data_IF_080788882522
#
_entry.id   IF_080788882522
#
_cell.length_a   1.000
_cell.length_b   1.000
_cell.length_c   1.000
_cell.angle_alpha   90.00
_cell.angle_beta   90.00
_cell.angle_gamma   90.00
#
_symmetry.space_group_name_H-M   'P 1'
#
loop_
_entity.id
_entity.type
_entity.pdbx_description
1 polymer ?
#
# COMPACT_ATOMS: atom_id res chain seq x y z
N UNK A 1 14.00 -31.90 17.87
CA UNK A 1 14.76 -31.88 17.07
C UNK A 1 14.40 -33.43 16.13
N UNK A 2 13.49 -34.15 16.71
CA UNK A 2 12.85 -35.46 16.03
C UNK A 2 12.45 -34.81 14.67
N UNK A 3 11.00 -34.46 14.33
CA UNK A 3 10.78 -33.40 13.49
C UNK A 3 11.83 -32.54 12.55
N UNK A 4 12.82 -32.79 12.43
CA UNK A 4 13.89 -31.99 11.58
C UNK A 4 14.26 -32.63 10.78
N UNK A 5 14.63 -32.46 9.00
CA UNK A 5 15.15 -33.48 8.40
C UNK A 5 16.64 -33.32 8.23
N UNK A 6 17.17 -34.15 7.78
CA UNK A 6 18.49 -33.85 8.12
C UNK A 6 19.39 -32.53 8.02
N UNK A 7 19.01 -31.94 6.76
CA UNK A 7 19.78 -30.31 6.13
C UNK A 7 19.59 -29.72 7.19
N UNK A 8 18.43 -29.40 8.45
CA UNK A 8 18.13 -28.70 9.11
C UNK A 8 19.04 -29.21 10.39
N UNK A 9 18.84 -30.26 10.97
CA UNK A 9 20.20 -30.84 11.85
C UNK A 9 21.22 -30.42 11.48
N UNK A 10 21.88 -30.79 10.76
CA UNK A 10 23.49 -30.45 10.61
C UNK A 10 23.28 -28.66 10.97
N UNK A 11 22.65 -27.67 10.36
CA UNK A 11 22.53 -26.72 10.84
C UNK A 11 22.72 -26.28 12.43
N UNK A 12 21.82 -27.03 13.06
CA UNK A 12 21.38 -26.99 14.52
C UNK A 12 22.74 -27.35 15.58
N UNK A 13 23.47 -28.66 14.79
CA UNK A 13 24.54 -28.92 15.39
C UNK A 13 25.86 -28.79 15.15
N UNK A 14 25.80 -27.87 14.24
CA UNK A 14 27.12 -26.64 14.10
C UNK A 14 26.95 -25.35 14.71
N UNK A 15 25.96 -25.50 15.18
CA UNK A 15 25.58 -23.96 15.85
C UNK A 15 25.36 -22.73 15.32
N UNK A 16 25.28 -22.91 14.36
CA UNK A 16 24.96 -22.11 13.03
C UNK A 16 23.20 -21.36 13.19
N UNK A 17 22.58 -22.34 13.24
CA UNK A 17 20.97 -22.63 13.41
C UNK A 17 20.39 -22.43 15.44
N UNK A 18 20.00 -21.25 15.80
CA UNK A 18 19.50 -21.42 17.11
C UNK A 18 18.87 -22.17 17.53
N UNK A 19 18.08 -23.29 18.19
CA UNK A 19 17.55 -24.15 18.82
C UNK A 19 15.85 -23.93 18.42
N UNK A 20 15.93 -21.91 19.08
CA UNK A 20 14.01 -21.66 18.67
C UNK A 20 14.43 -21.86 17.49
N UNK A 21 14.88 -21.66 16.32
CA UNK A 21 14.93 -21.36 14.94
C UNK A 21 14.71 -22.69 14.55
N UNK A 22 15.50 -23.19 14.83
CA UNK A 22 15.06 -25.05 14.62
C UNK A 22 14.11 -25.43 15.03
N UNK A 23 13.74 -25.21 16.38
CA UNK A 23 11.94 -25.88 16.59
C UNK A 23 11.21 -25.28 16.07
N UNK A 24 11.23 -24.17 15.25
CA UNK A 24 10.41 -23.25 14.09
C UNK A 24 10.31 -23.92 13.03
N UNK A 25 11.30 -24.57 12.69
CA UNK A 25 11.58 -25.40 11.01
C UNK A 25 10.81 -26.78 11.63
N UNK A 26 10.62 -27.08 12.75
CA UNK A 26 10.64 -28.80 12.89
C UNK A 26 8.84 -28.52 13.22
N UNK A 27 8.42 -27.49 13.07
CA UNK A 27 6.74 -27.23 13.15
C UNK A 27 5.97 -27.61 11.77
N UNK A 28 7.05 -27.64 10.88
CA UNK A 28 6.79 -27.56 9.46
C UNK A 28 6.40 -28.96 8.88
N UNK A 29 5.63 -29.57 7.84
CA UNK A 29 5.53 -30.75 7.24
C UNK A 29 7.05 -31.02 6.46
N UNK A 30 7.78 -32.48 6.58
CA UNK A 30 9.18 -32.29 6.36
C UNK A 30 9.14 -31.90 4.70
N UNK A 31 8.28 -31.63 3.48
CA UNK A 31 8.37 -31.52 2.06
C UNK A 31 8.39 -29.88 2.40
N UNK A 32 7.60 -29.29 3.29
CA UNK A 32 7.56 -27.36 3.55
C UNK A 32 9.04 -27.81 3.57
N UNK A 33 9.43 -28.16 4.86
CA UNK A 33 11.17 -28.54 5.81
C UNK A 33 12.28 -28.23 4.00
N UNK A 34 12.12 -29.32 3.48
CA UNK A 34 12.90 -29.36 2.15
C UNK A 34 12.83 -28.51 1.17
N UNK A 35 11.62 -27.70 0.95
CA UNK A 35 11.25 -26.13 0.05
C UNK A 35 11.83 -25.48 0.70
N UNK A 36 11.93 -25.14 2.28
CA UNK A 36 12.61 -23.61 2.88
C UNK A 36 13.99 -24.50 2.65
N UNK A 37 14.85 -25.41 3.00
CA UNK A 37 16.36 -26.04 2.57
C UNK A 37 16.65 -25.20 1.13
N UNK A 38 16.21 -25.88 0.17
CA UNK A 38 15.88 -25.60 -1.08
C UNK A 38 16.33 -24.12 -1.14
N UNK A 39 15.68 -23.23 -0.60
CA UNK A 39 15.06 -22.05 -1.24
C UNK A 39 16.51 -21.14 0.05
N UNK A 40 17.14 -22.01 0.79
CA UNK A 40 17.80 -20.98 1.40
C UNK A 40 19.31 -21.19 0.82
N UNK A 41 19.69 -22.36 0.17
CA UNK A 41 20.67 -22.69 -0.68
C UNK A 41 21.70 -23.26 0.34
N UNK A 42 22.80 -22.98 0.31
CA UNK A 42 24.18 -23.81 0.87
C UNK A 42 24.53 -22.78 1.89
N UNK A 43 24.36 -21.77 2.04
CA UNK A 43 25.11 -20.92 3.10
C UNK A 43 23.55 -20.56 4.28
N UNK A 44 23.96 -20.65 5.44
CA UNK A 44 23.12 -20.64 6.04
C UNK A 44 22.60 -19.09 6.30
N UNK A 45 21.25 -18.32 6.26
CA UNK A 45 20.50 -17.39 6.59
C UNK A 45 19.90 -16.99 7.63
N UNK A 46 19.76 -17.22 8.77
CA UNK A 46 18.72 -16.86 9.74
C UNK A 46 17.62 -16.34 9.68
N UNK A 47 17.79 -14.47 8.94
CA UNK A 47 16.89 -13.78 8.42
C UNK A 47 15.78 -14.11 7.48
N UNK A 48 16.46 -14.67 6.74
CA UNK A 48 15.79 -15.66 5.45
C UNK A 48 15.31 -16.72 5.67
N UNK A 49 15.21 -17.64 6.80
CA UNK A 49 14.56 -18.54 7.39
C UNK A 49 13.36 -17.89 8.37
N UNK A 50 13.56 -16.74 8.78
CA UNK A 50 12.30 -16.24 9.90
C UNK A 50 11.34 -15.87 8.84
N UNK A 51 12.27 -15.06 8.16
CA UNK A 51 11.15 -14.57 7.17
C UNK A 51 10.55 -15.50 6.46
N UNK A 52 11.03 -16.74 5.82
CA UNK A 52 9.86 -18.14 5.28
C UNK A 52 8.74 -18.91 6.29
N UNK A 53 9.32 -18.80 7.48
CA UNK A 53 8.74 -19.31 8.73
C UNK A 53 7.05 -18.12 9.00
N UNK A 54 7.90 -17.10 8.92
CA UNK A 54 6.53 -15.86 8.72
C UNK A 54 5.30 -16.22 7.74
N UNK A 55 6.23 -16.29 6.35
CA UNK A 55 5.92 -16.05 5.09
C UNK A 55 4.69 -17.54 5.18
N UNK A 56 4.96 -18.47 5.67
CA UNK A 56 4.06 -19.52 5.94
C UNK A 56 3.55 -20.05 7.16
N UNK A 57 3.02 -19.15 7.68
CA UNK A 57 2.54 -19.43 8.94
C UNK A 57 0.97 -18.48 9.72
N UNK A 58 0.02 -18.84 9.18
CA UNK A 58 -0.95 -18.71 9.75
C UNK A 58 -1.49 -18.11 11.06
N UNK A 59 -1.44 -16.45 11.36
CA UNK A 59 -2.38 -16.11 12.65
C UNK A 59 -3.49 -16.54 12.57
N UNK A 60 -3.96 -17.74 13.75
CA UNK A 60 -5.34 -18.00 13.84
C UNK A 60 -6.21 -16.88 14.83
N UNK A 61 -5.48 -16.07 15.35
CA UNK A 61 -6.22 -14.76 15.52
C UNK A 61 -7.17 -13.95 14.59
N UNK A 62 -6.74 -14.28 13.17
CA UNK A 62 -6.73 -13.49 11.93
C UNK A 62 -7.18 -14.66 10.88
N UNK A 63 -7.67 -15.81 11.63
CA UNK A 63 -8.93 -16.65 10.87
C UNK A 63 -10.50 -16.10 9.92
N UNK A 64 -11.04 -16.27 9.23
CA UNK A 64 -12.34 -16.26 8.75
C UNK A 64 -13.02 -16.95 9.49
N UNK A 65 -12.65 -18.06 10.23
CA UNK A 65 -13.35 -18.84 11.02
C UNK A 65 -13.29 -19.26 11.97
N UNK A 66 -14.17 -19.71 12.70
CA UNK A 66 -14.59 -19.86 14.21
C UNK A 66 -13.12 -21.51 14.20
N UNK A 67 -12.16 -20.59 15.13
CA UNK A 67 -10.95 -21.87 15.53
C UNK A 67 -11.62 -23.23 16.57
N UNK A 68 -12.44 -22.77 17.00
CA UNK A 68 -13.47 -23.87 18.23
C UNK A 68 -13.95 -24.91 17.45
N UNK A 69 -14.25 -25.00 16.08
CA UNK A 69 -15.53 -25.44 15.21
C UNK A 69 -14.66 -26.71 15.08
N UNK A 70 -15.14 -27.94 15.41
CA UNK A 70 -14.93 -29.19 15.04
C UNK A 70 -15.53 -29.67 14.10
N UNK A 71 -16.79 -29.07 13.28
CA UNK A 71 -17.77 -29.28 12.21
C UNK A 71 -17.00 -29.01 10.92
N UNK A 72 -16.16 -27.83 10.66
CA UNK A 72 -16.11 -27.14 9.51
C UNK A 72 -15.16 -27.95 8.98
N UNK A 73 -14.42 -28.77 9.07
CA UNK A 73 -14.01 -29.61 8.60
C UNK A 73 -13.33 -30.95 9.43
N UNK A 74 -14.15 -31.86 9.66
CA UNK A 74 -14.42 -33.12 10.57
C UNK A 74 -13.56 -33.88 10.14
N UNK A 75 -12.73 -33.85 9.30
CA UNK A 75 -11.16 -35.24 9.02
C UNK A 75 -9.95 -34.07 9.82
N UNK A 76 -10.23 -32.70 9.92
CA UNK A 76 -9.27 -32.15 10.59
C UNK A 76 -9.26 -31.27 12.49
N UNK A 77 -10.46 -31.48 12.42
CA UNK A 77 -11.02 -30.81 14.47
C UNK A 77 -10.60 -29.89 14.39
N UNK A 78 -10.75 -29.17 15.91
CA UNK A 78 -10.45 -27.76 15.98
C UNK A 78 -8.87 -27.47 16.32
N UNK A 79 -8.81 -25.99 15.90
CA UNK A 79 -7.57 -25.82 15.69
C UNK A 79 -6.73 -24.91 17.28
N UNK A 80 -8.01 -24.88 18.39
CA UNK A 80 -7.45 -25.00 19.83
C UNK A 80 -6.93 -25.94 20.35
N UNK A 81 -6.96 -27.21 20.19
CA UNK A 81 -6.36 -28.79 20.55
C UNK A 81 -5.16 -29.38 19.31
N UNK A 82 -5.45 -28.55 18.07
CA UNK A 82 -4.28 -28.86 17.36
C UNK A 82 -2.70 -28.88 17.50
N UNK A 83 -2.16 -30.01 17.50
CA UNK A 83 -0.60 -29.94 17.55
C UNK A 83 0.30 -28.85 16.47
N UNK A 84 -0.59 -28.83 15.54
CA UNK A 84 0.27 -27.94 14.77
C UNK A 84 -0.45 -26.26 15.42
N UNK A 85 -0.85 -25.81 15.98
CA UNK A 85 -0.94 -24.78 16.60
C UNK A 85 0.26 -24.63 17.64
N UNK A 86 1.52 -23.14 16.92
CA UNK A 86 2.10 -22.89 17.90
C UNK A 86 1.82 -22.76 19.83
N UNK A 87 0.79 -22.13 20.03
CA UNK A 87 0.57 -22.29 21.33
C UNK A 87 0.46 -23.65 22.26
N UNK A 88 0.33 -24.58 21.68
CA UNK A 88 -0.14 -26.13 22.45
C UNK A 88 1.44 -26.85 21.94
N UNK A 89 2.73 -26.11 21.65
CA UNK A 89 3.81 -26.69 21.62
C UNK A 89 4.67 -25.89 22.36
N UNK A 90 4.11 -24.84 23.69
CA UNK A 90 5.21 -24.29 24.10
C UNK A 90 5.60 -22.65 24.23
N UNK A 91 4.90 -22.38 23.31
CA UNK A 91 4.75 -20.79 22.93
C UNK A 91 5.97 -20.42 22.23
N UNK A 92 6.65 -20.99 21.11
CA UNK A 92 7.74 -20.48 19.84
C UNK A 92 7.67 -19.65 19.71
N UNK A 93 6.41 -18.57 19.32
CA UNK A 93 6.19 -17.17 19.09
C UNK A 93 6.42 -15.96 19.51
N UNK A 94 6.42 -16.15 21.23
CA UNK A 94 6.52 -15.16 21.94
C UNK A 94 4.42 -15.01 22.29
N UNK A 95 4.20 -15.07 23.71
CA UNK A 95 2.57 -14.23 23.88
C UNK A 95 1.62 -15.55 23.67
N UNK A 96 2.37 -16.01 23.89
CA UNK A 96 1.35 -17.40 23.14
C UNK A 96 0.15 -17.23 22.57
N UNK A 97 0.91 -16.57 21.62
CA UNK A 97 0.01 -16.58 19.81
C UNK A 97 -0.01 -17.29 19.40
N UNK A 98 -1.93 -17.92 18.70
CA UNK A 98 -2.22 -18.81 18.11
C UNK A 98 -1.79 -18.80 16.62
N UNK A 99 -0.99 -19.78 16.45
CA UNK A 99 -0.59 -19.79 15.21
C UNK A 99 -0.30 -21.16 14.31
N UNK A 100 -0.53 -21.19 13.00
CA UNK A 100 -0.70 -22.22 12.24
C UNK A 100 -0.03 -22.56 11.80
N UNK A 101 0.55 -23.49 11.63
CA UNK A 101 1.71 -24.39 10.11
C UNK A 101 1.63 -24.67 9.57
N UNK A 102 0.13 -25.12 9.83
CA UNK A 102 -0.10 -26.11 8.57
C UNK A 102 -1.08 -25.57 7.47
N UNK A 103 -0.02 -25.02 6.37
CA UNK A 103 -1.28 -24.20 5.54
C UNK A 103 -2.50 -25.00 4.99
N UNK A 104 -1.96 -26.10 4.37
CA UNK A 104 -3.32 -26.62 3.62
C UNK A 104 -4.87 -27.21 3.83
N UNK A 105 -4.38 -27.60 5.67
CA UNK A 105 -5.38 -27.42 6.33
C UNK A 105 -6.17 -26.23 6.70
N UNK A 106 -5.52 -25.12 6.73
CA UNK A 106 -5.96 -23.44 7.26
C UNK A 106 -6.66 -23.50 6.01
N UNK A 107 -5.89 -23.31 4.55
CA UNK A 107 -6.51 -22.88 3.02
C UNK A 107 -8.07 -23.70 3.49
N UNK A 108 -7.71 -24.83 3.02
CA UNK A 108 -9.08 -25.83 3.22
C UNK A 108 -10.20 -25.49 4.38
N UNK A 109 -10.13 -25.25 5.37
CA UNK A 109 -11.08 -24.45 6.42
C UNK A 109 -11.22 -23.25 6.09
N UNK A 110 -10.21 -22.16 5.29
CA UNK A 110 -11.18 -20.77 5.00
C UNK A 110 -11.79 -21.45 3.87
N UNK A 111 -11.46 -21.81 3.02
CA UNK A 111 -12.33 -22.20 1.77
C UNK A 111 -13.63 -22.63 2.12
N UNK A 112 -13.68 -23.64 2.74
CA UNK A 112 -14.87 -24.31 3.12
C UNK A 112 -15.84 -23.22 4.58
N UNK A 113 -15.22 -22.34 5.10
CA UNK A 113 -16.02 -20.83 5.74
C UNK A 113 -16.47 -19.91 4.58
N UNK A 114 -16.04 -19.54 3.90
CA UNK A 114 -16.36 -19.20 2.32
C UNK A 114 -18.15 -19.60 1.71
N UNK A 115 -17.46 -20.74 1.46
CA UNK A 115 -18.89 -21.70 0.94
C UNK A 115 -19.57 -21.90 2.04
N UNK A 116 -19.53 -21.98 2.83
CA UNK A 116 -20.91 -21.55 4.20
C UNK A 116 -21.54 -20.11 4.36
N UNK A 117 -20.75 -19.25 4.18
CA UNK A 117 -20.80 -17.89 3.80
C UNK A 117 -21.90 -17.39 2.94
N UNK A 118 -21.58 -18.35 1.84
CA UNK A 118 -22.44 -17.94 0.38
C UNK A 118 -23.47 -18.77 0.50
N UNK A 119 -23.59 -19.91 1.49
CA UNK A 119 -25.06 -20.40 1.67
C UNK A 119 -25.53 -20.03 3.04
N UNK A 120 -24.72 -19.49 3.67
CA UNK A 120 -25.73 -18.60 4.67
C UNK A 120 -26.47 -17.40 4.03
N UNK A 121 -25.94 -16.37 3.15
CA UNK A 121 -26.23 -15.04 2.51
C UNK A 121 -27.46 -15.44 1.54
N UNK A 122 -27.51 -16.67 1.09
CA UNK A 122 -28.32 -17.25 0.11
C UNK A 122 -29.68 -17.54 1.07
N UNK A 123 -29.60 -18.24 2.02
CA UNK A 123 -30.71 -19.01 2.97
C UNK A 123 -31.07 -17.61 3.68
N UNK A 124 -30.45 -16.58 4.03
CA UNK A 124 -30.88 -15.35 4.83
C UNK A 124 -31.48 -14.16 3.86
N UNK A 125 -31.30 -14.47 2.56
CA UNK A 125 -31.50 -12.69 1.12
C UNK A 125 -30.52 -12.13 1.91
N UNK A 126 -29.34 -11.92 2.29
CA UNK A 126 -28.12 -11.28 2.74
C UNK A 126 -27.19 -10.94 1.56
N UNK A 127 -27.14 -9.46 1.11
CA UNK A 127 -26.09 -8.92 -0.04
C UNK A 127 -24.71 -9.40 0.74
N UNK A 128 -24.31 -9.98 -0.08
CA UNK A 128 -22.51 -10.55 0.00
C UNK A 128 -21.96 -9.55 -0.45
N UNK A 129 -20.97 -8.67 -0.10
CA UNK A 129 -20.61 -7.49 -1.14
C UNK A 129 -18.67 -8.28 -1.19
N UNK A 130 -18.21 -8.49 -2.42
CA UNK A 130 -16.87 -8.19 -1.98
C UNK A 130 -16.15 -6.69 -1.94
N UNK A 131 -15.39 -6.52 -0.83
CA UNK A 131 -14.32 -5.46 -0.47
C UNK A 131 -13.48 -5.02 -2.28
N UNK A 132 -14.22 -4.94 -3.32
CA UNK A 132 -13.47 -4.45 -4.59
C UNK A 132 -14.35 -3.73 -5.08
N UNK A 133 -13.01 -2.77 -5.45
CA UNK A 133 -13.41 -1.51 -6.88
C UNK A 133 -13.16 -1.50 -7.57
N UNK A 134 -14.52 -0.55 -8.69
CA UNK A 134 -14.42 -0.78 -10.29
C UNK A 134 -13.03 -1.18 -10.76
N UNK A 135 -12.25 -0.39 -10.69
CA UNK A 135 -10.40 -0.26 -11.03
C UNK A 135 -9.97 -1.44 -10.84
N UNK A 136 -10.31 -2.45 -9.76
CA UNK A 136 -9.56 -3.50 -9.56
C UNK A 136 -10.26 -4.82 -9.76
N UNK A 137 -11.63 -4.79 -10.61
CA UNK A 137 -12.05 -5.71 -10.26
C UNK A 137 -11.73 -6.34 -12.30
N UNK A 138 -10.69 -6.43 -12.56
CA UNK A 138 -10.26 -7.27 -14.02
C UNK A 138 -9.27 -8.02 -13.49
N UNK A 139 -8.41 -7.60 -12.00
CA UNK A 139 -7.46 -8.75 -11.57
C UNK A 139 -7.68 -10.02 -11.20
N UNK A 140 -6.87 -10.75 -11.81
CA UNK A 140 -7.11 -11.80 -11.93
C UNK A 140 -7.74 -13.04 -10.84
N UNK A 141 -7.28 -12.66 -9.64
CA UNK A 141 -7.35 -13.22 -7.59
C UNK A 141 -9.14 -12.40 -8.21
N UNK A 142 -9.38 -11.27 -8.25
CA UNK A 142 -10.86 -10.69 -7.95
C UNK A 142 -11.80 -11.05 -8.54
N UNK A 143 -11.61 -11.63 -10.44
CA UNK A 143 -12.55 -12.04 -11.28
C UNK A 143 -12.35 -13.64 -11.05
N UNK A 144 -11.67 -14.49 -9.89
CA UNK A 144 -12.16 -15.73 -9.83
C UNK A 144 -13.24 -15.58 -8.42
N UNK A 145 -13.41 -14.53 -7.70
CA UNK A 145 -13.94 -14.42 -6.72
C UNK A 145 -15.27 -14.02 -7.43
N UNK A 146 -15.64 -12.97 -7.83
CA UNK A 146 -16.38 -12.46 -8.73
C UNK A 146 -17.17 -13.75 -9.40
N UNK A 147 -16.48 -14.88 -10.23
CA UNK A 147 -16.58 -15.93 -10.81
C UNK A 147 -17.73 -17.24 -9.73
N UNK A 148 -16.92 -16.75 -9.03
CA UNK A 148 -17.40 -18.42 -7.66
C UNK A 148 -18.40 -17.87 -7.40
N UNK A 149 -18.90 -16.49 -6.91
CA UNK A 149 -19.85 -15.67 -6.45
C UNK A 149 -21.38 -15.88 -7.38
N UNK A 150 -21.12 -15.67 -9.07
CA UNK A 150 -21.73 -16.25 -10.18
C UNK A 150 -22.30 -17.13 -10.22
N UNK A 151 -21.21 -17.99 -10.23
CA UNK A 151 -21.68 -19.72 -10.01
C UNK A 151 -22.45 -20.43 -9.28
N UNK A 152 -22.31 -19.49 -7.54
CA UNK A 152 -23.22 -19.74 -7.04
C UNK A 152 -24.47 -18.73 -7.09
N UNK A 153 -25.19 -18.72 -8.22
CA UNK A 153 -26.41 -17.48 -8.40
C UNK A 153 -26.66 -16.16 -8.04
N UNK A 154 -25.51 -15.90 -7.01
CA UNK A 154 -25.23 -14.42 -5.98
C UNK A 154 -25.04 -13.45 -7.18
N UNK A 155 -26.00 -12.40 -7.14
CA UNK A 155 -26.14 -11.11 -8.21
C UNK A 155 -24.79 -10.10 -7.48
N UNK A 156 -23.63 -10.30 -8.04
CA UNK A 156 -22.56 -9.41 -7.46
C UNK A 156 -22.53 -8.03 -7.72
N UNK A 157 -22.77 -7.13 -6.27
CA UNK A 157 -22.58 -6.13 -6.45
C UNK A 157 -20.86 -5.12 -5.90
N UNK A 158 -20.19 -4.38 -6.64
CA UNK A 158 -19.06 -4.04 -5.76
C UNK A 158 -19.24 -3.03 -4.97
N UNK A 159 -18.36 -2.14 -4.67
CA UNK A 159 -18.25 -1.25 -3.59
C UNK A 159 -18.57 0.31 -4.44
N UNK A 160 -18.50 0.35 -5.48
CA UNK A 160 -18.68 1.51 -6.30
C UNK A 160 -20.44 1.42 -6.68
N UNK A 161 -21.26 0.42 -6.25
CA UNK A 161 -22.40 0.33 -6.66
C UNK A 161 -23.42 0.26 -5.56
N UNK A 162 -23.11 0.57 -4.00
CA UNK A 162 -22.92 0.57 -3.07
C UNK A 162 -23.25 1.45 -1.54
N UNK A 163 -23.98 2.10 -1.42
CA UNK A 163 -23.63 2.51 0.19
C UNK A 163 -23.68 1.90 0.90
N UNK A 164 -22.64 2.13 1.77
CA UNK A 164 -22.31 1.66 2.98
C UNK A 164 -22.18 2.08 4.56
N UNK A 165 -23.14 1.64 5.59
CA UNK A 165 -23.37 2.05 6.94
C UNK A 165 -22.12 0.92 7.23
N UNK A 166 -21.31 1.37 8.08
CA UNK A 166 -20.51 0.70 8.58
C UNK A 166 -20.65 0.66 10.34
N UNK A 167 -20.45 -0.37 11.13
CA UNK A 167 -21.31 0.01 12.40
C UNK A 167 -19.52 0.60 13.35
N UNK A 168 -19.51 1.87 13.68
CA UNK A 168 -18.51 2.39 14.15
C UNK A 168 -17.89 1.38 15.39
N UNK A 169 -16.90 1.72 15.56
CA UNK A 169 -15.94 0.72 16.50
C UNK A 169 -15.53 2.02 17.28
N UNK A 170 -16.26 1.81 18.95
CA UNK A 170 -16.36 2.46 20.09
C UNK A 170 -14.85 2.91 20.26
N UNK A 171 -14.41 4.14 20.39
CA UNK A 171 -12.82 4.71 20.69
C UNK A 171 -12.80 4.55 21.94
N UNK A 172 -10.88 4.32 22.10
CA UNK A 172 -10.22 3.35 22.86
C UNK A 172 -9.32 4.51 22.76
N UNK A 173 -9.15 5.35 24.27
CA UNK A 173 -8.10 5.70 24.91
C UNK A 173 -6.74 5.28 24.18
N UNK A 174 -6.47 4.34 24.84
CA UNK A 174 -5.09 3.32 24.53
C UNK A 174 -4.87 3.22 23.10
N UNK A 175 -6.15 2.63 21.95
CA UNK A 175 -5.92 3.44 20.51
C UNK A 175 -5.51 4.59 20.03
N UNK A 176 -5.82 5.56 20.26
CA UNK A 176 -5.23 7.15 20.15
C UNK A 176 -4.34 7.19 20.76
N UNK A 177 -3.84 6.90 22.16
CA UNK A 177 -2.31 6.87 22.62
C UNK A 177 -1.23 5.66 21.68
N UNK A 178 -1.77 5.37 21.23
CA UNK A 178 -1.34 4.21 19.70
C UNK A 178 -1.05 4.80 18.85
N UNK A 179 -2.07 5.54 18.16
CA UNK A 179 -2.56 6.26 17.09
C UNK A 179 -1.29 7.38 16.98
N UNK A 180 -1.07 8.70 18.18
CA UNK A 180 -0.36 9.49 18.32
C UNK A 180 0.78 8.96 18.60
N UNK A 181 1.12 7.33 19.12
CA UNK A 181 2.72 7.02 19.60
C UNK A 181 3.51 8.42 19.32
N UNK A 182 3.52 9.04 18.27
CA UNK A 182 5.03 9.95 17.41
C UNK A 182 4.75 10.91 18.23
N UNK A 183 3.77 11.53 18.58
CA UNK A 183 3.25 12.91 19.01
C UNK A 183 3.23 13.39 20.97
N UNK A 184 3.98 13.88 21.08
CA UNK A 184 4.40 14.46 22.60
C UNK A 184 2.60 15.13 22.55
N UNK A 185 1.89 14.45 22.71
CA UNK A 185 0.50 15.05 23.13
C UNK A 185 0.95 15.14 24.92
N UNK A 186 0.15 16.52 25.68
CA UNK A 186 -0.11 16.32 26.87
C UNK A 186 -1.24 15.48 26.93
N UNK A 187 -1.54 15.04 28.37
CA UNK A 187 -2.67 14.29 28.98
C UNK A 187 -4.22 14.95 28.26
N UNK A 188 -4.07 16.27 28.56
CA UNK A 188 -4.90 17.12 28.32
C UNK A 188 -5.17 17.39 26.88
N UNK A 189 -4.80 17.90 25.93
CA UNK A 189 -4.91 17.21 24.25
C UNK A 189 -5.34 16.36 24.03
N UNK A 190 -4.47 14.90 24.68
CA UNK A 190 -5.28 14.04 24.61
C UNK A 190 -6.57 13.16 24.70
N UNK A 191 -7.18 14.06 26.24
CA UNK A 191 -8.33 13.92 26.48
C UNK A 191 -9.21 14.88 25.14
N UNK A 192 -9.10 16.11 24.72
CA UNK A 192 -10.45 16.27 23.64
C UNK A 192 -10.27 15.83 22.71
N UNK A 193 -9.18 14.96 21.96
CA UNK A 193 -9.33 14.15 20.99
C UNK A 193 -10.09 13.19 21.01
N UNK A 194 -9.95 12.46 22.37
CA UNK A 194 -10.62 11.53 22.87
C UNK A 194 -11.99 11.52 22.78
N UNK A 195 -12.40 12.88 23.32
CA UNK A 195 -13.98 13.12 23.58
C UNK A 195 -14.30 14.13 21.57
N UNK A 196 -13.31 14.48 21.20
CA UNK A 196 -14.28 14.55 19.56
C UNK A 196 -14.22 12.83 18.77
N UNK A 197 -13.16 11.68 19.42
CA UNK A 197 -13.29 10.57 18.59
C UNK A 197 -15.15 10.40 19.18
N UNK A 198 -15.28 10.34 20.57
CA UNK A 198 -16.36 9.97 20.97
C UNK A 198 -17.71 10.40 20.93
N UNK A 199 -17.51 11.96 20.19
CA UNK A 199 -18.66 12.60 19.17
C UNK A 199 -18.66 12.49 18.31
N UNK A 200 -17.64 12.09 17.57
CA UNK A 200 -18.09 11.17 16.15
C UNK A 200 -18.27 10.24 15.91
N UNK A 201 -17.88 9.24 17.23
CA UNK A 201 -18.62 8.24 17.50
C UNK A 201 -19.79 7.96 17.57
N UNK A 202 -20.72 8.45 18.38
CA UNK A 202 -21.94 8.86 18.74
C UNK A 202 -22.73 9.09 17.58
N UNK A 203 -21.68 10.44 16.82
CA UNK A 203 -23.09 11.12 15.70
C UNK A 203 -22.84 10.07 14.65
N UNK A 204 -22.08 9.24 14.08
CA UNK A 204 -22.06 7.73 13.45
C UNK A 204 -22.85 6.50 13.85
N UNK A 205 -23.11 6.26 15.24
CA UNK A 205 -23.70 5.38 16.23
C UNK A 205 -25.22 5.87 15.76
N UNK A 206 -25.31 7.57 15.50
CA UNK A 206 -27.02 7.95 15.44
C UNK A 206 -27.21 7.37 14.46
N UNK A 207 -26.16 7.32 12.90
CA UNK A 207 -26.39 6.99 11.90
C UNK A 207 -26.83 5.79 11.29
N UNK A 208 -25.87 5.01 11.93
CA UNK A 208 -26.18 3.96 11.80
C UNK A 208 -27.54 3.12 12.48
N UNK A 209 -27.63 3.35 13.94
CA UNK A 209 -29.00 3.22 14.63
C UNK A 209 -30.21 3.57 13.26
N UNK A 210 -30.24 4.94 12.70
CA UNK A 210 -30.96 5.09 11.67
C UNK A 210 -31.26 5.18 10.80
N UNK A 211 -30.21 3.86 10.34
CA UNK A 211 -30.10 3.30 8.50
C UNK A 211 -31.15 2.48 8.44
N UNK A 212 -31.54 1.57 9.16
CA UNK A 212 -32.68 0.83 8.88
C UNK A 212 -33.92 1.42 8.54
N UNK A 213 -34.35 2.50 9.21
CA UNK A 213 -35.21 3.65 8.86
C UNK A 213 -35.00 4.19 7.83
N UNK A 214 -33.76 4.90 7.15
CA UNK A 214 -33.67 5.41 6.08
C UNK A 214 -33.40 4.29 4.36
N UNK A 215 -33.83 2.88 4.97
CA UNK A 215 -34.17 1.86 3.87
C UNK A 215 -32.77 1.22 3.68
N UNK A 216 -31.68 1.25 4.74
CA UNK A 216 -30.36 0.28 4.11
C UNK A 216 -30.81 -0.92 4.53
N UNK A 217 -30.82 -2.14 3.68
CA UNK A 217 -30.54 -3.52 4.40
C UNK A 217 -29.51 -3.82 4.42
N UNK A 218 -29.57 -5.29 5.55
CA UNK A 218 -28.24 -6.18 6.28
C UNK A 218 -27.73 -6.37 4.95
N UNK A 219 -26.19 -6.55 4.90
CA UNK A 219 -25.49 -6.97 3.97
C UNK A 219 -23.71 -7.73 4.59
N UNK A 220 -22.98 -8.36 4.17
CA UNK A 220 -21.58 -8.81 4.14
C UNK A 220 -21.21 -8.20 3.39
N UNK A 221 -19.83 -7.53 4.00
CA UNK A 221 -18.74 -6.91 3.13
C UNK A 221 -17.95 -8.00 3.52
N UNK A 222 -17.11 -8.36 2.69
CA UNK A 222 -15.58 -9.52 2.65
C UNK A 222 -14.24 -9.40 2.29
N UNK A 223 -13.50 -9.78 2.75
CA UNK A 223 -11.87 -9.06 1.69
C UNK A 223 -11.80 -10.25 1.29
N UNK A 224 -11.85 -10.24 -0.22
CA UNK A 224 -11.32 -10.92 -1.39
C UNK A 224 -10.01 -12.22 -0.86
N UNK A 225 -9.02 -12.16 -0.36
CA UNK A 225 -8.19 -12.57 -0.32
C UNK A 225 -8.82 -13.69 1.18
N UNK A 226 -8.74 -13.32 2.70
CA UNK A 226 -8.58 -13.44 3.49
C UNK A 226 -10.52 -13.78 4.17
N UNK A 227 -11.20 -13.81 3.31
CA UNK A 227 -12.97 -14.03 3.57
C UNK A 227 -13.22 -13.72 4.65
N UNK A 228 -12.17 -12.51 5.90
CA UNK A 228 -13.26 -12.58 6.62
C UNK A 228 -14.32 -10.82 6.15
N UNK A 229 -15.49 -11.11 7.36
CA UNK A 229 -16.13 -10.54 6.57
C UNK A 229 -17.00 -10.01 8.25
N UNK A 230 -17.72 -8.32 7.34
CA UNK A 230 -18.36 -7.94 8.78
C UNK A 230 -19.74 -7.16 8.79
N UNK A 231 -20.84 -7.60 9.00
CA UNK A 231 -21.91 -6.67 9.07
C UNK A 231 -22.22 -5.93 9.00
N UNK A 232 -22.80 -5.50 7.98
CA UNK A 232 -23.27 -3.86 7.72
C UNK A 232 -24.71 -3.34 6.77
N UNK A 233 -25.05 -2.24 6.92
CA UNK A 233 -25.73 -1.83 6.74
C UNK A 233 -25.75 -1.04 4.24
N UNK A 234 -26.22 -1.68 3.74
CA UNK A 234 -26.03 -1.42 2.56
C UNK A 234 -27.37 -1.00 1.81
N UNK A 235 -27.05 0.43 1.01
CA UNK A 235 -28.30 0.51 0.24
C UNK A 235 -28.07 0.37 -1.59
N UNK A 236 -28.39 0.08 -2.37
CA UNK A 236 -28.17 0.13 -3.80
C UNK A 236 -27.99 1.30 -4.17
N UNK A 237 -26.94 2.00 -4.88
CA UNK A 237 -27.11 3.21 -5.70
C UNK A 237 -28.05 2.91 -6.73
N UNK A 238 -29.12 3.31 -6.99
CA UNK A 238 -29.57 2.95 -8.36
C UNK A 238 -29.34 4.03 -9.29
N UNK A 239 -27.94 3.62 -10.65
CA UNK A 239 -27.70 4.31 -11.52
C UNK A 239 -28.71 4.16 -12.50
N UNK A 240 -29.61 5.42 -12.89
CA UNK A 240 -30.56 5.18 -14.17
C UNK A 240 -30.16 4.31 -15.09
N UNK A 241 -30.89 3.62 -15.44
CA UNK A 241 -30.92 2.25 -16.68
C UNK A 241 -30.31 2.64 -17.85
N UNK A 242 -29.43 2.57 -18.50
CA UNK A 242 -29.41 2.52 -19.68
C UNK A 242 -29.28 0.74 -19.61
N UNK A 243 -29.73 0.39 -21.23
CA UNK A 243 -30.53 -0.64 -21.25
C UNK A 243 -29.38 -2.41 -21.01
N UNK A 244 -30.67 -2.88 -20.03
CA UNK A 244 -30.34 -4.53 -19.81
C UNK A 244 -29.97 -5.03 -21.15
N UNK A 245 -28.56 -5.42 -21.58
CA UNK A 245 -28.66 -7.13 -22.51
C UNK A 245 -28.50 -8.10 -21.55
N UNK A 246 -29.10 -9.10 -21.86
CA UNK A 246 -28.86 -10.60 -21.41
C UNK A 246 -27.85 -10.98 -21.96
N UNK A 247 -27.27 -12.37 -21.88
CA UNK A 247 -25.74 -13.04 -22.13
C UNK A 247 -24.65 -12.78 -22.03
N UNK A 248 -23.96 -13.85 -20.62
CA UNK A 248 -22.90 -14.15 -21.03
C UNK A 248 -21.55 -13.49 -22.08
N UNK A 249 -20.95 -13.13 -20.97
CA UNK A 249 -19.41 -12.64 -21.25
C UNK A 249 -19.06 -11.67 -21.63
N UNK A 250 -18.36 -10.73 -21.26
CA UNK A 250 -17.51 -9.39 -21.80
C UNK A 250 -17.84 -9.39 -23.37
N UNK A 251 -18.33 -8.07 -23.62
CA UNK A 251 -17.89 -8.17 -25.01
C UNK A 251 -16.56 -8.38 -25.75
N UNK A 252 -15.45 -7.92 -24.64
CA UNK A 252 -13.96 -8.50 -25.32
C UNK A 252 -13.64 -9.78 -25.26
N UNK A 253 -14.51 -10.54 -24.44
CA UNK A 253 -13.99 -12.30 -24.89
C UNK A 253 -14.73 -12.57 -25.48
N UNK A 254 -16.26 -12.48 -26.02
CA UNK A 254 -16.62 -13.09 -27.33
C UNK A 254 -15.74 -13.34 -28.20
N UNK A 255 -15.79 -14.30 -29.51
CA UNK A 255 -15.14 -14.16 -30.65
C UNK A 255 -16.29 -13.19 -31.78
N UNK A 256 -15.53 -13.18 -32.62
CA UNK A 256 -16.23 -12.22 -33.86
C UNK A 256 -17.36 -12.70 -34.10
N UNK A 257 -17.38 -13.99 -34.30
CA UNK A 257 -18.29 -14.87 -34.59
C UNK A 257 -19.48 -14.95 -34.08
N UNK A 258 -19.69 -14.51 -32.58
CA UNK A 258 -20.42 -14.46 -31.68
C UNK A 258 -21.11 -13.67 -31.03
N UNK A 259 -20.75 -12.29 -31.89
CA UNK A 259 -21.43 -10.55 -32.26
C UNK A 259 -21.93 -10.11 -32.84
N UNK A 260 -23.09 -9.10 -32.55
CA UNK A 260 -23.88 -9.04 -33.39
C UNK A 260 -22.89 -7.55 -34.41
N UNK A 261 -23.29 -7.52 -35.97
CA UNK A 261 -22.94 -6.38 -36.46
C UNK A 261 -22.98 -4.93 -35.80
N UNK A 262 -23.08 -4.84 -35.38
CA UNK A 262 -23.13 -3.68 -34.31
C UNK A 262 -22.00 -3.94 -32.96
N UNK A 263 -21.99 -5.10 -32.86
CA UNK A 263 -20.85 -5.70 -31.57
C UNK A 263 -19.71 -5.53 -32.29
N UNK A 264 -19.63 -6.06 -33.39
CA UNK A 264 -18.58 -5.87 -34.24
C UNK A 264 -17.79 -4.87 -35.14
N UNK A 265 -18.83 -4.01 -35.40
CA UNK A 265 -17.92 -2.63 -35.60
C UNK A 265 -17.46 -1.99 -34.51
N UNK A 266 -17.98 -2.18 -33.25
CA UNK A 266 -17.40 -1.62 -31.95
C UNK A 266 -16.03 -2.15 -31.71
N UNK A 267 -16.15 -3.33 -31.99
CA UNK A 267 -14.59 -4.06 -31.70
C UNK A 267 -13.64 -4.04 -32.89
N UNK A 268 -14.10 -3.64 -33.96
CA UNK A 268 -13.10 -3.28 -35.30
C UNK A 268 -12.28 -1.79 -34.87
N UNK A 269 -13.49 -1.21 -34.58
CA UNK A 269 -13.09 0.64 -34.22
C UNK A 269 -12.25 0.67 -32.63
N UNK A 270 -12.53 -0.57 -31.78
CA UNK A 270 -11.59 -0.33 -30.96
C UNK A 270 -10.29 -0.85 -31.05
N UNK A 271 -10.24 -1.68 -31.72
CA UNK A 271 -9.34 -2.67 -32.15
C UNK A 271 -8.09 -1.72 -33.31
N UNK A 272 -8.85 -0.96 -33.82
CA UNK A 272 -8.35 0.41 -34.85
C UNK A 272 -7.93 1.92 -34.14
N UNK A 273 -8.51 1.68 -32.59
CA UNK A 273 -8.17 2.72 -31.79
C UNK A 273 -6.55 2.19 -31.25
N UNK A 274 -6.50 0.74 -30.96
CA UNK A 274 -6.02 0.71 -30.25
C UNK A 274 -4.31 0.03 -30.93
N UNK A 275 -4.57 -0.16 -32.33
CA UNK A 275 -3.90 -0.17 -33.22
C UNK A 275 -3.09 0.95 -33.46
N UNK A 276 -4.11 1.92 -33.74
CA UNK A 276 -3.23 3.49 -33.85
C UNK A 276 -2.68 4.09 -32.47
N UNK A 277 -2.65 3.68 -31.01
CA UNK A 277 -2.28 3.97 -30.09
C UNK A 277 -0.28 3.33 -30.25
N UNK A 278 -0.60 2.06 -30.53
CA UNK A 278 0.52 1.28 -30.19
C UNK A 278 1.72 1.47 -31.61
N UNK A 279 0.89 2.37 -32.81
CA UNK A 279 1.84 2.99 -33.86
C UNK A 279 2.31 4.07 -33.81
N UNK A 280 1.63 4.83 -33.19
CA UNK A 280 2.16 6.48 -32.43
C UNK A 280 3.25 6.16 -31.33
N UNK A 281 2.82 4.82 -30.50
CA UNK A 281 3.89 4.85 -29.32
C UNK A 281 5.41 4.04 -29.77
N UNK A 282 5.32 3.61 -31.27
CA UNK A 282 6.60 2.84 -31.60
C UNK A 282 6.94 4.04 -32.26
N UNK A 283 6.27 4.83 -33.40
CA UNK A 283 6.66 6.08 -34.10
C UNK A 283 7.15 7.08 -33.13
N UNK A 284 6.65 7.06 -32.18
CA UNK A 284 7.32 8.37 -30.99
C UNK A 284 8.90 7.72 -30.10
N UNK A 285 8.89 6.08 -30.22
CA UNK A 285 10.04 6.00 -29.38
C UNK A 285 11.55 6.03 -30.44
N UNK A 286 10.90 5.61 -32.01
CA UNK A 286 11.91 5.89 -33.12
C UNK A 286 12.49 6.97 -32.67
N UNK A 287 11.52 8.05 -33.12
CA UNK A 287 11.28 9.48 -33.09
C UNK A 287 13.09 9.99 -32.11
N UNK A 288 12.46 9.51 -30.55
CA UNK A 288 13.09 9.38 -29.61
C UNK A 288 14.26 9.27 -29.56
N UNK A 289 14.72 8.07 -30.00
CA UNK A 289 15.89 7.24 -30.39
C UNK A 289 16.58 7.93 -31.53
N UNK A 290 16.38 8.68 -32.32
CA UNK A 290 17.38 9.24 -33.08
C UNK A 290 17.46 10.68 -32.60
N UNK A 291 16.72 11.02 -32.46
CA UNK A 291 17.44 12.46 -31.47
C UNK A 291 18.63 12.11 -30.82
N UNK A 292 18.47 11.26 -29.94
CA UNK A 292 19.21 10.82 -28.94
C UNK A 292 20.54 10.33 -29.67
N UNK A 293 20.77 10.06 -30.86
CA UNK A 293 21.94 9.55 -31.55
C UNK A 293 22.52 10.53 -32.27
N UNK A 294 21.68 11.77 -32.09
CA UNK A 294 22.11 13.28 -32.50
C UNK A 294 22.96 13.81 -31.70
N UNK A 295 23.86 15.17 -32.31
CA UNK A 295 24.37 16.01 -31.33
C UNK A 295 23.86 16.97 -30.69
N UNK A 296 22.52 17.31 -30.61
CA UNK A 296 21.34 17.82 -29.48
C UNK A 296 21.54 18.39 -28.34
N UNK A 297 22.14 17.40 -27.72
CA UNK A 297 22.31 17.67 -26.45
C UNK A 297 23.70 18.44 -26.47
N UNK A 298 25.34 18.55 -27.59
CA UNK A 298 25.94 19.26 -27.78
C UNK A 298 25.53 20.66 -28.05
N UNK A 299 24.49 20.97 -28.12
CA UNK A 299 24.19 22.33 -29.12
C UNK A 299 24.71 23.67 -28.21
N UNK A 300 25.22 24.48 -28.98
CA UNK A 300 25.71 25.65 -27.87
C UNK A 300 24.13 26.74 -28.07
N UNK A 301 23.38 26.67 -28.83
CA UNK A 301 22.50 27.40 -28.66
C UNK A 301 21.36 27.78 -27.39
N UNK A 302 21.33 28.68 -26.98
CA UNK A 302 20.02 28.68 -25.91
C UNK A 302 18.86 28.49 -25.86
N UNK A 303 18.20 27.49 -24.92
CA UNK A 303 16.89 26.58 -25.38
C UNK A 303 15.86 27.66 -26.00
N UNK A 304 15.19 27.39 -26.91
CA UNK A 304 13.75 27.92 -27.34
C UNK A 304 12.87 28.04 -26.63
N UNK A 305 11.81 28.91 -27.19
CA UNK A 305 10.71 29.00 -26.67
C UNK A 305 9.88 27.74 -26.29
N UNK A 306 9.76 26.76 -27.54
CA UNK A 306 9.21 25.78 -27.68
C UNK A 306 9.92 24.57 -26.60
N UNK A 307 11.24 24.42 -26.12
CA UNK A 307 12.32 23.56 -25.45
C UNK A 307 12.01 23.92 -24.18
N UNK A 308 11.60 25.40 -23.69
CA UNK A 308 11.46 26.24 -22.52
C UNK A 308 9.95 25.59 -22.40
N UNK A 309 9.18 25.88 -23.03
CA UNK A 309 7.34 25.22 -22.89
C UNK A 309 7.32 23.77 -22.85
N UNK A 310 8.21 22.87 -23.90
CA UNK A 310 7.98 21.20 -23.54
C UNK A 310 8.98 20.73 -21.98
N UNK A 311 9.32 21.47 -21.86
CA UNK A 311 10.12 21.17 -20.33
C UNK A 311 9.50 21.90 -19.38
N UNK A 312 8.95 23.11 -19.29
CA UNK A 312 7.75 23.30 -18.19
C UNK A 312 6.68 22.40 -17.88
N UNK A 313 6.09 22.28 -18.89
CA UNK A 313 5.13 20.86 -19.26
C UNK A 313 5.80 19.59 -18.32
N UNK A 314 6.41 19.28 -18.72
CA UNK A 314 7.40 18.01 -17.93
C UNK A 314 7.73 18.34 -16.63
N UNK A 315 8.13 18.82 -16.41
CA UNK A 315 8.54 19.66 -15.19
C UNK A 315 7.13 19.34 -14.17
N UNK A 316 6.16 19.89 -14.53
CA UNK A 316 5.06 20.30 -13.94
C UNK A 316 3.93 19.05 -13.75
N UNK A 317 4.49 18.12 -14.97
CA UNK A 317 3.17 17.15 -15.03
C UNK A 317 4.05 15.91 -14.19
N UNK A 318 4.99 15.64 -14.32
CA UNK A 318 6.26 14.27 -13.98
C UNK A 318 6.45 14.64 -12.31
N UNK A 319 7.25 16.04 -11.97
CA UNK A 319 7.90 16.64 -10.81
C UNK A 319 6.87 17.07 -9.67
N UNK A 320 5.87 17.84 -10.18
CA UNK A 320 4.86 18.69 -9.21
C UNK A 320 3.82 17.88 -8.84
N UNK A 321 3.56 17.25 -7.39
CA UNK A 321 2.53 16.79 -6.81
C UNK A 321 1.55 17.31 -6.52
N UNK A 322 0.12 16.66 -6.29
CA UNK A 322 -1.00 17.38 -7.14
C UNK A 322 -1.43 18.48 -6.27
N UNK A 323 -1.04 17.95 -4.69
CA UNK A 323 -1.54 19.15 -3.29
C UNK A 323 -0.14 20.63 -4.20
N UNK A 324 1.04 20.81 -4.29
CA UNK A 324 2.09 21.75 -4.56
C UNK A 324 1.16 22.16 -5.88
N UNK A 325 0.52 21.33 -6.90
CA UNK A 325 0.31 22.12 -8.24
C UNK A 325 -1.07 22.42 -7.62
N UNK A 326 -2.23 22.59 -6.79
CA UNK A 326 -3.39 23.25 -6.44
C UNK A 326 -2.32 24.63 -5.69
N UNK A 327 -1.53 24.69 -4.49
CA UNK A 327 -0.93 25.51 -3.68
C UNK A 327 -0.22 26.80 -4.46
N UNK A 328 0.99 25.95 -5.29
CA UNK A 328 1.67 26.77 -6.29
C UNK A 328 1.30 27.25 -7.32
N UNK A 329 0.35 26.13 -7.92
CA UNK A 329 0.50 26.58 -9.52
C UNK A 329 -1.08 26.32 -10.22
N UNK A 330 -1.62 26.11 -9.35
CA UNK A 330 -3.18 26.45 -9.92
C UNK A 330 -4.28 26.62 -11.04
N UNK A 331 -3.25 28.02 -11.43
CA UNK A 331 -3.33 28.82 -12.97
C UNK A 331 -2.26 28.46 -13.62
N UNK A 332 -1.59 27.19 -13.16
CA UNK A 332 -0.29 26.75 -14.50
C UNK A 332 -0.79 26.79 -16.03
N UNK A 333 -1.97 25.80 -16.18
CA UNK A 333 -2.60 25.41 -17.32
C UNK A 333 -3.63 26.45 -17.71
N UNK A 334 -4.03 26.89 -16.96
CA UNK A 334 -5.42 27.94 -16.47
C UNK A 334 -7.30 26.57 -17.03
N UNK A 335 -7.70 27.64 -17.79
CA UNK A 335 -8.55 26.01 -17.38
C UNK A 335 -8.87 25.20 -19.11
N UNK A 336 -8.95 24.32 -18.90
CA UNK A 336 -8.69 22.98 -20.01
C UNK A 336 -9.75 22.08 -19.40
N UNK A 337 -10.74 22.68 -19.26
CA UNK A 337 -11.93 21.40 -18.60
C UNK A 337 -12.49 21.35 -20.47
N UNK A 338 -12.57 22.07 -21.26
CA UNK A 338 -13.07 21.60 -22.73
C UNK A 338 -12.18 21.38 -23.61
N UNK A 339 -10.72 21.68 -23.71
CA UNK A 339 -9.53 20.89 -24.48
C UNK A 339 -8.91 19.85 -24.55
N UNK A 340 -8.62 19.76 -25.74
CA UNK A 340 -8.18 18.42 -26.16
C UNK A 340 -6.28 18.38 -25.54
N UNK A 341 -5.85 17.61 -25.31
CA UNK A 341 -4.54 17.49 -24.96
C UNK A 341 -3.41 18.57 -25.71
N UNK A 342 -3.40 19.04 -27.37
CA UNK A 342 -2.98 19.51 -28.52
C UNK A 342 -3.30 20.71 -28.01
N UNK A 343 -4.74 20.93 -27.47
CA UNK A 343 -5.23 22.51 -27.63
C UNK A 343 -5.01 22.79 -26.27
N UNK A 344 -4.25 22.79 -25.08
CA UNK A 344 -3.53 22.71 -24.48
C UNK A 344 -2.37 23.13 -24.37
N UNK A 345 -1.75 22.40 -25.14
CA UNK A 345 -0.14 22.16 -25.32
C UNK A 345 0.14 23.84 -26.28
N UNK A 346 -0.90 23.56 -27.02
CA UNK A 346 -0.81 25.35 -27.92
C UNK A 346 -1.45 26.44 -27.35
N UNK A 347 -2.49 26.20 -26.74
CA UNK A 347 -2.64 27.40 -25.37
C UNK A 347 -1.81 27.62 -24.63
N UNK A 348 -1.10 26.76 -24.10
CA UNK A 348 0.33 26.64 -23.25
C UNK A 348 1.05 27.88 -23.83
N UNK A 349 1.82 26.90 -24.78
CA UNK A 349 2.47 27.79 -25.82
C UNK A 349 2.40 29.07 -26.24
N UNK A 350 0.84 29.61 -26.41
CA UNK A 350 0.81 31.09 -26.76
C UNK A 350 0.71 31.94 -25.62
N UNK A 351 0.40 31.71 -24.25
CA UNK A 351 0.30 32.03 -23.24
C UNK A 351 1.67 32.25 -22.16
N UNK A 352 2.92 31.58 -22.72
CA UNK A 352 3.83 31.32 -22.08
C UNK A 352 4.85 32.68 -21.71
N UNK A 353 5.07 32.24 -20.61
CA UNK A 353 5.72 33.85 -19.65
C UNK A 353 7.11 32.94 -19.31
N UNK A 354 8.32 33.74 -19.62
CA UNK A 354 9.44 32.89 -18.83
C UNK A 354 9.55 33.00 -16.94
N UNK A 355 8.61 33.95 -16.52
CA UNK A 355 8.74 33.87 -14.79
C UNK A 355 8.06 32.73 -14.52
N UNK A 356 7.31 32.27 -15.43
CA UNK A 356 6.39 30.65 -14.95
C UNK A 356 7.48 29.63 -15.11
N UNK A 357 8.60 29.60 -16.50
CA UNK A 357 9.46 28.75 -16.41
C UNK A 357 10.92 29.02 -15.18
N UNK A 358 11.04 30.11 -14.52
CA UNK A 358 11.51 30.09 -13.43
C UNK A 358 11.15 30.09 -12.17
N UNK A 359 9.70 30.25 -12.09
CA UNK A 359 9.30 29.61 -11.22
C UNK A 359 9.13 28.28 -10.62
N UNK A 360 9.08 27.41 -11.58
CA UNK A 360 8.90 26.06 -11.84
C UNK A 360 10.44 25.35 -11.40
N UNK A 361 11.52 25.97 -11.84
CA UNK A 361 12.59 25.56 -11.87
C UNK A 361 13.17 26.16 -10.16
N UNK A 362 12.58 27.43 -9.58
CA UNK A 362 13.25 27.65 -8.01
C UNK A 362 12.21 26.79 -7.49
N UNK A 363 11.14 26.11 -7.73
CA UNK A 363 10.29 25.25 -6.78
C UNK A 363 11.18 23.94 -7.12
N UNK A 364 11.65 23.59 -8.45
CA UNK A 364 12.63 22.19 -8.35
C UNK A 364 13.53 22.13 -7.31
N UNK A 365 14.31 23.41 -7.55
CA UNK A 365 15.36 23.61 -6.22
C UNK A 365 15.22 23.60 -4.89
N UNK A 366 13.87 23.58 -4.57
CA UNK A 366 13.79 23.85 -2.94
C UNK A 366 13.45 21.93 -2.57
N UNK A 367 12.71 21.34 -3.68
CA UNK A 367 12.65 19.84 -3.55
C UNK A 367 13.44 18.65 -3.68
N UNK A 368 14.25 18.94 -4.52
CA UNK A 368 15.49 18.25 -5.30
C UNK A 368 16.84 18.24 -4.11
N UNK A 369 16.44 18.56 -2.97
CA UNK A 369 17.86 18.77 -1.51
C UNK A 369 17.55 17.01 -1.22
N UNK A 370 18.60 16.72 -0.78
CA UNK A 370 18.61 15.57 0.12
C UNK A 370 18.88 16.12 1.69
N UNK A 371 17.73 14.97 2.29
CA UNK A 371 17.86 14.92 3.88
C UNK A 371 18.43 13.65 4.52
N UNK A 372 18.18 13.77 5.89
CA UNK A 372 19.09 12.43 6.78
C UNK A 372 20.56 12.64 6.92
N UNK A 373 21.51 11.53 6.83
CA UNK A 373 22.73 11.77 6.82
C UNK A 373 23.73 12.81 5.46
N UNK A 374 23.39 13.51 4.75
CA UNK A 374 23.23 14.17 3.66
C UNK A 374 22.91 15.72 4.16
N UNK A 375 23.83 16.82 4.03
CA UNK A 375 23.62 17.64 4.28
C UNK A 375 24.10 19.34 3.65
N UNK A 376 24.31 20.23 4.08
CA UNK A 376 24.88 21.51 3.07
C UNK A 376 26.45 21.64 3.71
N UNK A 377 27.07 20.29 4.20
CA UNK A 377 28.44 20.53 4.26
C UNK A 377 29.25 19.37 3.37
N UNK A 378 28.39 18.05 3.32
CA UNK A 378 28.65 16.70 3.00
C UNK A 378 28.06 16.12 1.46
N UNK A 379 27.10 17.01 0.63
CA UNK A 379 26.44 16.34 -0.15
C UNK A 379 26.47 17.95 -1.10
N UNK A 380 27.33 17.57 -2.67
CA UNK A 380 26.66 18.44 -3.49
C UNK A 380 25.98 19.10 -4.19
N UNK A 381 24.47 18.28 -4.10
CA UNK A 381 23.14 19.05 -4.29
C UNK A 381 23.20 20.07 -3.68
N UNK A 382 22.90 19.59 -2.01
CA UNK A 382 22.83 20.81 -0.89
C UNK A 382 23.61 22.10 -0.90
N UNK A 383 24.99 21.28 -1.09
CA UNK A 383 26.05 22.15 -1.02
C UNK A 383 25.84 23.64 -1.79
N UNK A 384 25.31 23.30 -3.83
CA UNK A 384 25.03 24.16 -4.54
C UNK A 384 23.46 25.04 -4.07
N UNK A 385 22.28 24.21 -3.68
CA UNK A 385 21.44 25.01 -2.88
C UNK A 385 21.71 25.93 -2.09
N UNK A 386 22.39 25.42 -0.55
CA UNK A 386 22.68 26.49 0.19
C UNK A 386 23.60 27.88 -0.24
N UNK A 387 24.70 27.35 -1.16
CA UNK A 387 25.34 28.49 -1.80
C UNK A 387 24.32 29.69 -2.54
N UNK A 388 23.25 28.93 -3.44
CA UNK A 388 22.35 30.07 -4.03
C UNK A 388 21.54 30.84 -3.25
N UNK A 389 20.92 29.76 -2.25
CA UNK A 389 19.88 30.85 -1.14
C UNK A 389 21.00 31.88 0.04
N UNK A 390 21.87 31.59 -0.26
CA UNK A 390 22.60 32.76 0.42
C UNK A 390 22.95 34.08 0.43
N UNK A 391 22.65 33.94 -1.18
CA UNK A 391 22.44 34.82 -1.84
C UNK A 391 20.95 35.84 -1.80
N UNK A 392 20.23 35.29 -1.35
CA UNK A 392 18.80 35.67 -1.48
C UNK A 392 18.94 35.87 0.44
N UNK A 393 19.09 35.09 1.28
CA UNK A 393 18.37 34.99 2.03
C UNK A 393 19.60 35.14 3.57
N UNK A 394 20.69 35.39 2.95
CA UNK A 394 22.04 35.36 4.17
C UNK A 394 21.25 36.13 5.64
N UNK A 395 21.06 36.85 5.95
CA UNK A 395 21.09 37.20 7.33
C UNK A 395 20.06 36.46 8.51
N UNK A 396 18.80 35.99 7.46
CA UNK A 396 18.08 34.51 8.32
C UNK A 396 18.80 33.43 8.04
N UNK A 397 19.52 33.24 7.12
CA UNK A 397 20.79 31.97 7.65
C UNK A 397 21.52 31.90 8.46
N UNK A 398 22.64 33.15 8.76
CA UNK A 398 23.07 33.26 9.37
C UNK A 398 22.50 33.48 10.96
N UNK A 399 21.04 33.64 10.99
CA UNK A 399 20.59 33.76 12.75
C UNK A 399 20.68 32.12 12.69
N UNK A 400 20.10 31.02 11.69
CA UNK A 400 20.34 29.96 11.79
C UNK A 400 21.31 29.18 12.37
N UNK A 401 22.53 29.40 11.53
CA UNK A 401 23.68 28.97 11.66
C UNK A 401 24.01 29.31 13.35
N UNK A 402 23.87 30.65 13.47
CA UNK A 402 24.37 31.47 15.06
C UNK A 402 23.38 30.04 16.15
N UNK A 403 22.63 29.85 16.47
CA UNK A 403 21.65 29.21 17.05
C UNK A 403 22.26 27.88 17.24
N UNK A 404 22.60 27.23 16.13
CA UNK A 404 23.13 26.04 16.38
C UNK A 404 24.49 25.77 16.28
N UNK A 405 25.79 26.82 16.03
CA UNK A 405 26.63 26.49 16.46
C UNK A 405 26.76 26.76 18.11
N UNK A 406 25.45 27.64 19.06
CA UNK A 406 25.53 27.78 20.41
C UNK A 406 25.02 26.65 21.02
N UNK A 407 23.98 25.83 20.48
CA UNK A 407 23.77 24.52 20.43
C UNK A 407 24.98 23.37 20.63
N UNK A 408 25.56 23.88 19.47
CA UNK A 408 27.05 22.79 19.34
C UNK A 408 28.24 22.90 20.61
N UNK A 409 28.88 24.15 20.96
CA UNK A 409 29.64 24.83 21.49
C UNK A 409 28.81 24.06 23.32
N UNK A 410 27.84 24.08 23.72
CA UNK A 410 27.33 24.04 24.63
C UNK A 410 27.13 22.34 25.18
N UNK A 411 27.37 21.54 23.50
CA UNK A 411 27.40 19.63 23.67
C UNK A 411 28.48 19.51 23.95
N UNK A 412 29.43 20.26 23.11
CA UNK A 412 30.82 19.88 22.75
C UNK A 412 31.54 19.88 24.51
N UNK A 413 31.15 20.66 25.46
CA UNK A 413 32.08 21.24 26.35
C UNK A 413 31.49 20.11 27.21
N UNK A 414 29.90 19.62 27.79
CA UNK A 414 29.39 18.51 28.26
C UNK A 414 29.93 17.28 27.78
N UNK A 415 30.27 17.22 26.58
CA UNK A 415 30.86 15.69 26.24
C UNK A 415 32.73 15.49 26.30
N UNK A 416 32.76 16.59 26.78
CA UNK A 416 34.53 17.05 27.29
C UNK A 416 34.72 16.66 28.73
N UNK A 417 33.97 17.19 28.90
CA UNK A 417 32.91 16.96 30.95
C UNK A 417 33.50 15.52 31.00
N UNK A 418 32.26 14.66 30.98
CA UNK A 418 32.18 13.27 30.50
C UNK A 418 33.28 12.37 29.64
N UNK A 419 33.98 12.83 29.16
CA UNK A 419 35.23 12.21 28.37
C UNK A 419 36.37 12.46 29.27
N UNK A 420 36.55 13.25 30.16
CA UNK A 420 37.75 13.43 31.07
C UNK A 420 37.16 12.27 32.29
N UNK A 421 36.18 11.96 32.68
CA UNK A 421 35.39 11.72 33.89
C UNK A 421 35.62 10.04 33.87
N UNK A 422 35.32 9.73 32.41
CA UNK A 422 35.25 8.36 32.08
C UNK A 422 37.04 8.10 31.73
N UNK A 423 37.92 9.07 31.32
CA UNK A 423 39.03 8.40 31.08
C UNK A 423 39.64 8.30 32.92
N UNK A 424 39.70 9.11 33.77
CA UNK A 424 39.53 9.21 35.01
C UNK A 424 39.38 7.74 35.45
N UNK A 425 37.96 7.30 35.17
CA UNK A 425 37.42 5.57 36.04
C UNK A 425 38.46 4.66 35.22
N UNK A 426 38.80 4.94 33.80
CA UNK A 426 39.52 3.78 33.08
C UNK A 426 41.08 3.74 33.91
N UNK A 427 41.93 5.12 33.65
CA UNK A 427 42.70 5.03 34.76
C UNK A 427 42.64 4.17 36.25
N UNK A 428 41.57 4.48 36.75
CA UNK A 428 41.70 3.57 38.04
C UNK A 428 41.50 2.33 37.91
N UNK A 429 41.23 1.81 36.98
CA UNK A 429 40.47 0.17 36.44
C UNK A 429 41.79 -0.47 36.06
N UNK A 430 43.32 0.39 35.99
CA UNK A 430 44.39 0.10 35.41
C UNK A 430 45.19 -0.24 36.32
N UNK A 431 45.46 0.79 37.73
CA UNK A 431 46.10 0.02 38.83
C UNK A 431 45.32 -0.40 39.69
#
# INVERSE_FOLDING_TARGET
MAGLIEGFKHFVRNGEMTISLGVGVALFEPEEQQMMLETMGEDFNAHQINRMIKDRTYDLEKASFNVSDKKLVPKAGSCIECPFNAANQGNLFGEGKMVCTKAACFETKKSRSFLNLIEKSKREKILLIPEIRKYWADDESNQLIISQLEKNGLKVYLLDDVEIIENPIEPKIEAIKREYQHYDYSEDELKCEFEEAMQNYNEALEEFNSAKEKGFAIGLVFHPETYRHKEVFIKIVEKSKDELSDYSAPLANRKMDDCTPEEQIFKINEREIRKKQIENNKQFEEVVQMIRETKYIDTKKTLSTDEMVAFSISLFENNVDYMSQQKYFAKFLGDTSKMTKIEIVENFKKKFKKEIFHKLIRYMLTKQVHFGESNHVNNLTNISFYNAMQGYYKTKIAGIEKEYAEKRSKREERLKERITVLEEQVQELKD
#
